data_IF_207342598437
#
_entry.id   IF_207342598437
#
_cell.length_a   1.000
_cell.length_b   1.000
_cell.length_c   1.000
_cell.angle_alpha   90.00
_cell.angle_beta   90.00
_cell.angle_gamma   90.00
#
_symmetry.space_group_name_H-M   'P 1'
#
loop_
_entity.id
_entity.type
_entity.pdbx_description
1 polymer ?
#
# COMPACT_ATOMS: atom_id res chain seq x y z
N UNK A 1 27.44 48.51 -15.29
CA UNK A 1 28.06 47.65 -15.95
C UNK A 1 29.74 47.41 -15.54
N UNK A 2 30.23 48.25 -14.45
CA UNK A 2 31.14 48.03 -14.36
C UNK A 2 31.62 47.27 -12.82
N UNK A 3 30.86 47.28 -11.74
CA UNK A 3 30.79 46.57 -10.81
C UNK A 3 30.59 45.25 -10.61
N UNK A 4 29.75 44.09 -11.60
CA UNK A 4 30.17 43.07 -11.93
C UNK A 4 31.43 42.33 -12.39
N UNK A 5 31.89 43.10 -13.20
CA UNK A 5 33.14 42.76 -13.71
C UNK A 5 34.36 42.66 -12.42
N UNK A 6 34.60 43.92 -11.15
CA UNK A 6 35.11 43.67 -10.55
C UNK A 6 34.84 42.34 -9.23
N UNK A 7 33.84 42.41 -9.54
CA UNK A 7 33.68 40.98 -8.37
C UNK A 7 34.19 39.66 -8.69
N UNK A 8 33.93 39.53 -10.13
CA UNK A 8 34.48 38.45 -11.16
C UNK A 8 36.06 38.61 -10.77
N UNK A 9 36.96 39.75 -11.06
CA UNK A 9 38.30 39.52 -10.76
C UNK A 9 38.57 39.42 -9.64
N UNK A 10 37.94 39.15 -8.07
CA UNK A 10 38.40 38.99 -7.09
C UNK A 10 37.82 37.73 -6.68
N UNK A 11 37.32 37.28 -7.37
CA UNK A 11 36.98 35.42 -6.93
C UNK A 11 38.11 34.83 -8.13
N UNK A 12 37.88 35.38 -9.33
CA UNK A 12 39.50 34.39 -9.92
C UNK A 12 40.57 34.25 -8.74
N UNK A 13 41.20 35.86 -8.55
CA UNK A 13 42.29 36.13 -7.87
C UNK A 13 42.30 35.90 -6.31
N UNK A 14 41.01 34.93 -5.82
CA UNK A 14 41.25 34.36 -4.33
C UNK A 14 41.05 32.80 -4.81
N UNK A 15 40.76 32.31 -6.23
CA UNK A 15 41.36 30.61 -6.73
C UNK A 15 42.48 30.55 -6.76
N UNK A 16 43.43 31.53 -7.43
CA UNK A 16 44.98 31.22 -7.60
C UNK A 16 45.73 31.34 -6.75
N UNK A 17 45.15 31.93 -5.60
CA UNK A 17 46.40 31.92 -4.25
C UNK A 17 46.16 31.03 -3.67
N UNK A 18 45.41 29.65 -3.70
CA UNK A 18 44.86 28.50 -2.66
C UNK A 18 45.29 27.29 -3.91
N UNK A 19 46.32 27.53 -4.42
CA UNK A 19 46.90 26.58 -5.23
C UNK A 19 48.34 26.03 -5.00
N UNK A 20 49.20 26.68 -4.25
CA UNK A 20 50.42 26.28 -4.21
C UNK A 20 50.57 26.25 -2.71
N UNK A 21 50.11 25.37 -1.58
CA UNK A 21 50.40 24.84 -0.43
C UNK A 21 50.39 23.89 -0.80
N UNK A 22 51.07 22.74 -0.85
CA UNK A 22 51.64 21.50 -0.90
C UNK A 22 51.49 21.10 0.49
N UNK A 23 50.30 21.48 1.60
CA UNK A 23 50.42 20.60 2.60
C UNK A 23 49.80 18.97 2.27
N UNK A 24 51.39 18.55 2.62
CA UNK A 24 51.10 16.96 2.84
C UNK A 24 49.86 17.00 4.06
N UNK A 25 48.48 17.09 3.62
CA UNK A 25 47.80 17.25 5.46
C UNK A 25 47.38 15.50 4.77
N UNK A 26 48.04 15.02 5.73
CA UNK A 26 47.50 13.26 6.32
C UNK A 26 46.37 13.48 6.89
N UNK A 27 45.38 13.18 6.37
CA UNK A 27 44.30 13.03 6.87
C UNK A 27 44.12 11.30 7.47
N UNK A 28 43.98 12.44 9.01
CA UNK A 28 43.70 11.78 10.15
C UNK A 28 42.75 10.74 10.31
N UNK A 29 42.01 9.94 9.81
CA UNK A 29 40.93 9.36 9.99
C UNK A 29 40.36 9.39 11.64
N UNK A 30 39.33 9.42 11.61
CA UNK A 30 38.62 9.87 13.53
C UNK A 30 38.67 8.29 13.67
N UNK A 31 39.66 8.06 15.23
CA UNK A 31 39.64 6.71 15.42
C UNK A 31 38.36 6.17 15.53
N UNK A 32 37.04 6.60 15.82
CA UNK A 32 36.01 6.08 15.62
C UNK A 32 35.13 6.07 14.47
N UNK A 33 35.76 6.76 13.54
CA UNK A 33 34.96 6.50 11.74
C UNK A 33 34.93 5.65 11.12
N UNK A 34 35.83 4.49 11.46
CA UNK A 34 35.44 2.84 10.68
C UNK A 34 34.65 2.21 11.58
N UNK A 35 34.54 2.57 12.83
CA UNK A 35 33.43 1.63 13.58
C UNK A 35 32.21 2.32 13.23
N UNK A 36 31.49 3.41 13.17
CA UNK A 36 30.80 4.04 13.14
C UNK A 36 30.58 3.66 11.55
N UNK A 37 30.82 3.78 10.85
CA UNK A 37 31.21 3.22 9.07
C UNK A 37 30.82 1.91 8.74
N UNK A 38 31.34 0.82 9.73
CA UNK A 38 30.86 -0.64 10.29
C UNK A 38 29.47 -0.83 10.03
N UNK A 39 29.12 0.25 11.35
CA UNK A 39 27.83 0.27 11.77
C UNK A 39 26.79 0.35 11.07
N UNK A 40 26.61 1.77 9.92
CA UNK A 40 25.87 2.56 9.45
C UNK A 40 25.64 1.38 7.90
N UNK A 41 26.93 0.82 7.74
CA UNK A 41 26.74 -0.50 6.52
C UNK A 41 26.27 -1.91 7.22
N UNK A 42 25.99 -2.09 8.79
CA UNK A 42 25.05 -3.30 9.36
C UNK A 42 23.64 -3.24 8.94
N UNK A 43 23.15 -1.39 9.49
CA UNK A 43 21.98 -1.14 9.76
C UNK A 43 21.65 -1.22 8.34
N UNK A 44 22.26 -0.61 7.38
CA UNK A 44 21.61 -0.80 6.20
C UNK A 44 21.59 -1.86 5.75
N UNK A 45 21.78 -3.04 6.24
CA UNK A 45 22.07 -4.05 5.22
C UNK A 45 20.57 -4.46 6.25
N UNK A 46 20.80 -4.53 7.25
CA UNK A 46 19.35 -4.71 8.49
C UNK A 46 17.90 -4.21 8.03
N UNK A 47 17.88 -3.16 7.66
CA UNK A 47 17.39 -2.42 7.01
C UNK A 47 16.21 -2.85 5.96
N UNK A 48 17.48 -3.64 4.82
CA UNK A 48 17.12 -3.89 3.63
C UNK A 48 16.23 -5.56 3.93
N UNK A 49 16.77 -6.05 4.92
CA UNK A 49 16.27 -7.77 5.30
C UNK A 49 14.82 -7.32 5.71
N UNK A 50 14.59 -6.29 7.16
CA UNK A 50 13.32 -6.07 7.44
C UNK A 50 12.48 -5.73 6.47
N UNK A 51 12.53 -4.42 5.41
CA UNK A 51 11.78 -3.93 4.07
C UNK A 51 11.55 -5.06 3.44
N UNK A 52 12.30 -6.59 3.10
CA UNK A 52 11.42 -7.28 2.66
C UNK A 52 10.68 -8.27 3.65
N UNK A 53 11.10 -8.61 4.53
CA UNK A 53 10.40 -8.90 5.57
C UNK A 53 8.96 -8.73 5.44
N UNK A 54 8.88 -7.44 5.80
CA UNK A 54 7.46 -6.77 5.68
C UNK A 54 6.64 -6.60 5.23
N UNK A 55 7.27 -6.54 3.39
CA UNK A 55 6.85 -6.70 2.10
C UNK A 55 6.31 -8.11 2.01
N UNK A 56 7.24 -9.20 2.10
CA UNK A 56 6.68 -10.72 2.00
C UNK A 56 5.32 -10.92 3.00
N UNK A 57 5.53 -10.48 3.94
CA UNK A 57 4.12 -10.85 4.66
C UNK A 57 3.17 -10.08 4.58
N UNK A 58 3.30 -8.57 3.86
CA UNK A 58 2.11 -8.01 3.29
C UNK A 58 1.34 -8.34 2.16
N UNK A 59 2.59 -8.92 1.17
CA UNK A 59 2.26 -8.69 -0.45
C UNK A 59 1.84 -10.10 -0.60
N UNK A 60 2.29 -11.40 0.21
CA UNK A 60 2.21 -12.70 0.10
C UNK A 60 1.54 -13.74 1.19
N UNK A 61 2.19 -13.19 2.41
CA UNK A 61 1.41 -14.04 3.31
C UNK A 61 -0.11 -13.79 3.61
N UNK A 62 -0.12 -12.75 4.10
CA UNK A 62 -1.41 -11.92 4.53
C UNK A 62 -2.39 -12.18 2.68
N UNK A 63 -1.77 -11.61 2.18
CA UNK A 63 -3.08 -11.96 0.66
C UNK A 63 -3.15 -13.82 0.61
N UNK A 64 -2.45 -14.59 0.94
CA UNK A 64 -2.49 -16.22 0.84
C UNK A 64 -3.78 -15.96 1.66
N UNK A 65 -3.25 -16.07 3.34
CA UNK A 65 -4.88 -16.17 4.01
C UNK A 65 -5.74 -15.63 4.01
N UNK A 66 -5.76 -14.62 3.66
CA UNK A 66 -7.10 -13.74 2.86
C UNK A 66 -7.57 -14.31 1.83
N UNK A 67 -7.61 -15.12 0.94
CA UNK A 67 -7.68 -15.34 -0.15
C UNK A 67 -8.24 -17.34 0.55
N UNK A 68 -7.37 -17.78 1.46
CA UNK A 68 -7.74 -18.86 1.98
C UNK A 68 -9.07 -18.86 2.90
N UNK A 69 -9.30 -17.45 3.53
CA UNK A 69 -10.07 -17.35 4.20
C UNK A 69 -11.54 -17.18 3.35
N UNK A 70 -11.43 -16.43 2.65
CA UNK A 70 -12.65 -16.12 1.54
C UNK A 70 -12.93 -17.48 1.08
N UNK A 71 -12.01 -18.45 0.31
CA UNK A 71 -12.46 -19.34 -0.24
C UNK A 71 -13.87 -20.25 0.85
N UNK A 72 -12.97 -20.48 2.25
CA UNK A 72 -13.26 -21.33 3.61
C UNK A 72 -14.50 -20.50 3.83
N UNK A 73 -14.73 -19.61 3.72
CA UNK A 73 -16.00 -18.99 4.71
C UNK A 73 -16.75 -17.75 3.87
N UNK A 74 -15.96 -17.39 2.93
CA UNK A 74 -16.40 -15.88 2.07
C UNK A 74 -18.37 -16.29 1.31
N UNK A 75 -18.59 -17.44 1.28
CA UNK A 75 -19.70 -18.23 0.81
C UNK A 75 -20.94 -17.95 1.68
N UNK A 76 -20.38 -18.46 2.83
CA UNK A 76 -21.32 -18.43 4.40
C UNK A 76 -21.37 -17.04 4.74
N UNK A 77 -20.42 -15.94 4.68
CA UNK A 77 -20.71 -14.75 5.15
C UNK A 77 -21.66 -14.19 3.92
N UNK A 78 -21.41 -14.25 2.46
CA UNK A 78 -22.70 -13.98 1.84
C UNK A 78 -23.49 -14.15 1.78
N UNK A 79 -24.13 -15.27 2.07
CA UNK A 79 -25.52 -15.54 2.30
C UNK A 79 -26.21 -15.43 3.97
N UNK A 80 -24.55 -15.47 4.74
CA UNK A 80 -25.84 -14.75 6.15
C UNK A 80 -26.09 -13.29 6.19
N UNK A 81 -25.19 -12.50 5.15
CA UNK A 81 -25.67 -11.07 4.93
C UNK A 81 -26.88 -10.88 4.08
N UNK A 82 -27.00 -11.41 2.91
CA UNK A 82 -28.32 -11.82 1.83
C UNK A 82 -29.20 -11.65 2.85
N UNK A 83 -29.40 -13.50 3.60
CA UNK A 83 -30.30 -13.00 4.47
C UNK A 83 -31.07 -12.16 5.41
N UNK A 84 -29.80 -11.06 6.18
CA UNK A 84 -30.00 -10.66 7.11
C UNK A 84 -31.05 -9.32 6.07
N UNK A 85 -30.10 -8.73 5.04
CA UNK A 85 -30.70 -8.01 4.18
C UNK A 85 -32.22 -8.25 3.84
N UNK A 86 -32.73 -9.69 3.68
CA UNK A 86 -33.89 -10.17 3.42
C UNK A 86 -34.63 -9.95 4.52
N UNK A 87 -34.03 -9.89 5.67
CA UNK A 87 -34.64 -10.31 7.13
C UNK A 87 -35.43 -8.48 7.20
N UNK A 88 -34.54 -7.54 6.97
CA UNK A 88 -34.22 -6.27 7.54
C UNK A 88 -35.36 -5.91 6.03
N UNK A 89 -35.16 -6.52 4.86
CA UNK A 89 -36.67 -5.43 3.93
C UNK A 89 -37.61 -6.04 4.21
N UNK A 90 -38.09 -7.33 4.24
CA UNK A 90 -39.38 -7.70 4.91
C UNK A 90 -40.13 -6.92 6.28
N UNK A 91 -39.03 -6.70 6.72
CA UNK A 91 -39.37 -5.75 8.25
C UNK A 91 -40.38 -4.64 7.75
N UNK A 92 -38.96 -4.08 6.96
CA UNK A 92 -39.38 -2.72 6.58
C UNK A 92 -40.66 -2.50 5.79
N UNK A 93 -41.11 -4.02 4.98
CA UNK A 93 -42.21 -3.67 4.09
C UNK A 93 -43.46 -3.89 4.79
N UNK A 94 -43.37 -4.63 6.28
CA UNK A 94 -44.83 -4.73 7.05
C UNK A 94 -45.00 -3.62 7.48
N UNK A 95 -44.05 -2.79 8.17
CA UNK A 95 -44.11 -1.88 8.16
C UNK A 95 -44.51 -0.26 7.59
N UNK A 96 -44.06 -0.45 6.29
CA UNK A 96 -44.94 0.21 5.43
C UNK A 96 -46.29 0.16 5.05
N UNK A 97 -46.68 -1.64 4.94
CA UNK A 97 -47.66 -1.65 4.59
C UNK A 97 -48.80 -1.33 5.82
N UNK A 98 -47.87 -1.66 7.47
CA UNK A 98 -48.95 -1.07 8.37
C UNK A 98 -49.29 0.24 8.69
N UNK A 99 -48.17 1.27 8.18
CA UNK A 99 -48.59 2.46 8.53
C UNK A 99 -50.13 2.76 7.47
N UNK A 100 -49.77 2.59 5.91
CA UNK A 100 -50.95 3.05 5.09
C UNK A 100 -52.16 2.22 5.26
N UNK A 101 -52.24 0.91 6.27
CA UNK A 101 -53.44 0.28 6.83
C UNK A 101 -53.89 1.25 7.61
N UNK A 102 -52.78 1.75 8.83
CA UNK A 102 -53.46 2.83 9.70
C UNK A 102 -53.90 3.80 9.46
N UNK A 103 -53.22 4.49 8.21
CA UNK A 103 -54.29 5.62 7.50
C UNK A 103 -55.26 5.60 6.23
N UNK A 104 -55.49 4.18 6.43
CA UNK A 104 -56.50 3.92 5.70
C UNK A 104 -56.32 4.21 4.20
N UNK A 105 -55.05 4.32 3.84
CA UNK A 105 -54.79 4.81 2.47
C UNK A 105 -54.68 3.36 1.25
N UNK A 106 -54.91 3.41 0.50
CA UNK A 106 -54.73 2.39 -0.53
C UNK A 106 -53.48 1.80 -0.83
N UNK A 107 -52.91 0.49 -0.62
CA UNK A 107 -52.11 0.20 -0.42
C UNK A 107 -51.68 -0.58 -2.04
N UNK A 108 -50.80 0.42 -2.58
CA UNK A 108 -50.12 -0.40 -4.09
C UNK A 108 -49.29 -0.99 -3.60
N UNK A 109 -48.36 -2.43 -3.48
CA UNK A 109 -47.51 -2.86 -3.43
C UNK A 109 -46.43 -2.26 -4.66
N UNK A 110 -46.54 -2.60 -5.54
CA UNK A 110 -45.50 -2.19 -6.53
C UNK A 110 -44.75 -0.55 -6.20
N UNK A 111 -45.31 0.25 -5.55
CA UNK A 111 -44.50 1.22 -4.79
C UNK A 111 -44.05 1.26 -3.88
N UNK A 112 -44.38 0.40 -2.90
CA UNK A 112 -43.59 -0.09 -1.77
C UNK A 112 -42.23 -0.85 -2.21
N UNK A 113 -42.34 -1.51 -3.58
CA UNK A 113 -41.33 -2.44 -3.59
C UNK A 113 -39.97 -1.47 -4.60
N UNK A 114 -40.55 -0.75 -5.03
CA UNK A 114 -39.90 0.33 -5.50
C UNK A 114 -38.89 1.41 -4.38
N UNK A 115 -39.89 1.73 -3.60
CA UNK A 115 -39.47 2.66 -2.70
C UNK A 115 -38.20 1.63 -1.84
N UNK A 116 -38.70 0.13 -1.63
CA UNK A 116 -37.53 -0.40 -1.66
C UNK A 116 -36.26 -0.76 -1.66
N UNK A 117 -36.28 -0.97 -2.83
CA UNK A 117 -35.38 -0.75 -3.88
C UNK A 117 -34.29 0.06 -3.91
N UNK A 118 -34.89 0.97 -3.80
CA UNK A 118 -34.34 2.57 -3.35
C UNK A 118 -33.53 2.87 -1.92
N UNK A 119 -34.67 1.93 -1.11
CA UNK A 119 -33.59 2.07 0.24
C UNK A 119 -32.70 1.10 0.37
N UNK A 120 -32.46 -0.17 -0.54
CA UNK A 120 -31.71 -1.24 -0.32
C UNK A 120 -30.56 -1.00 -0.84
N UNK A 121 -30.65 -0.23 -1.69
CA UNK A 121 -29.58 -0.29 -2.84
C UNK A 121 -27.75 -0.25 -2.52
N UNK A 122 -27.78 0.23 -1.49
CA UNK A 122 -26.52 0.45 -0.73
C UNK A 122 -26.18 -1.09 -0.36
N UNK A 123 -27.17 -1.70 0.12
CA UNK A 123 -27.30 -3.23 0.49
C UNK A 123 -26.50 -4.19 -0.68
N UNK A 124 -27.54 -4.02 -1.87
CA UNK A 124 -27.29 -4.44 -3.08
C UNK A 124 -26.14 -4.17 -3.70
N UNK A 125 -25.03 -2.95 -3.05
CA UNK A 125 -24.03 -2.52 -3.42
C UNK A 125 -22.49 -3.42 -2.57
N UNK A 126 -22.95 -3.74 -1.51
CA UNK A 126 -22.33 -4.49 -0.49
C UNK A 126 -21.89 -6.05 -0.86
N UNK A 127 -23.01 -6.81 -1.16
CA UNK A 127 -23.35 -7.96 -1.97
C UNK A 127 -22.42 -8.05 -3.45
N UNK A 128 -22.34 -7.28 -3.99
CA UNK A 128 -21.72 -6.54 -5.44
C UNK A 128 -20.44 -7.09 -5.03
N UNK A 129 -19.91 -6.05 -3.56
CA UNK A 129 -18.03 -5.92 -3.60
C UNK A 129 -18.09 -7.02 -2.77
N UNK A 130 -18.65 -8.19 -1.89
CA UNK A 130 -18.21 -9.53 -1.76
C UNK A 130 -18.41 -10.46 -2.46
N UNK A 131 -18.78 -10.28 -3.79
CA UNK A 131 -19.09 -11.20 -4.45
C UNK A 131 -17.33 -11.11 -5.58
N UNK A 132 -17.48 -9.85 -5.68
CA UNK A 132 -15.83 -9.43 -6.03
C UNK A 132 -14.41 -9.51 -5.53
N UNK A 133 -14.30 -9.52 -4.24
CA UNK A 133 -13.71 -10.20 -2.86
C UNK A 133 -13.53 -11.64 -3.19
N UNK A 134 -14.39 -12.15 -3.50
CA UNK A 134 -14.65 -13.80 -3.56
C UNK A 134 -13.94 -14.53 -4.86
N UNK A 135 -14.17 -13.55 -5.74
CA UNK A 135 -14.18 -13.88 -8.17
C UNK A 135 -12.33 -13.35 -7.55
N UNK A 136 -12.02 -12.50 -7.13
CA UNK A 136 -10.75 -12.32 -7.10
C UNK A 136 -9.57 -13.20 -5.71
N UNK A 137 -9.99 -13.75 -4.66
CA UNK A 137 -9.47 -14.98 -4.12
C UNK A 137 -9.70 -16.52 -5.08
N UNK A 138 -10.53 -16.47 -5.12
CA UNK A 138 -10.49 -17.69 -6.59
C UNK A 138 -9.64 -17.33 -7.89
N UNK A 139 -9.23 -16.17 -8.62
CA UNK A 139 -8.54 -15.91 -9.25
C UNK A 139 -7.00 -16.26 -8.84
N UNK A 140 -7.05 -15.83 -7.47
CA UNK A 140 -5.63 -16.07 -6.94
C UNK A 140 -5.25 -16.93 -6.56
N UNK A 141 -6.19 -17.95 -5.95
CA UNK A 141 -5.60 -19.42 -5.89
C UNK A 141 -5.67 -20.18 -6.82
N UNK A 142 -6.08 -19.63 -8.43
CA UNK A 142 -5.54 -20.41 -9.55
C UNK A 142 -4.36 -19.84 -10.17
N UNK A 143 -3.46 -18.89 -9.59
CA UNK A 143 -2.67 -18.55 -9.79
C UNK A 143 -1.31 -19.23 -9.96
N UNK A 144 -0.71 -18.98 -10.78
CA UNK A 144 0.98 -19.81 -10.85
C UNK A 144 1.60 -19.63 -9.54
N UNK A 145 1.44 -21.27 -8.71
CA UNK A 145 2.21 -21.36 -7.63
C UNK A 145 4.27 -20.96 -8.07
N UNK A 146 5.06 -20.24 -7.79
CA UNK A 146 6.01 -19.75 -8.10
C UNK A 146 6.95 -21.26 -7.41
N UNK A 147 7.70 -22.10 -8.39
CA UNK A 147 9.28 -22.43 -7.98
C UNK A 147 10.13 -22.02 -6.94
N UNK A 148 10.35 -22.51 -6.32
CA UNK A 148 11.35 -21.99 -5.12
C UNK A 148 12.84 -21.37 -5.53
N UNK A 149 12.87 -21.95 -6.89
CA UNK A 149 14.09 -21.14 -7.27
C UNK A 149 13.41 -19.41 -8.24
N UNK A 150 12.54 -19.70 -8.50
CA UNK A 150 12.23 -18.20 -9.19
C UNK A 150 11.92 -17.18 -7.87
N UNK A 151 10.99 -18.21 -6.47
CA UNK A 151 11.32 -17.62 -5.47
C UNK A 151 12.20 -16.62 -4.93
N UNK A 152 13.54 -17.50 -5.37
CA UNK A 152 14.81 -17.35 -4.65
C UNK A 152 15.33 -15.99 -5.33
N UNK A 153 15.19 -16.50 -7.25
CA UNK A 153 15.15 -15.20 -7.72
C UNK A 153 14.83 -13.70 -7.64
N UNK A 154 13.87 -13.81 -7.39
CA UNK A 154 12.61 -12.30 -7.20
C UNK A 154 13.11 -11.70 -5.64
N UNK A 155 13.82 -12.48 -4.91
CA UNK A 155 14.08 -12.16 -3.67
C UNK A 155 15.46 -11.72 -3.55
N UNK A 156 16.79 -12.27 -4.70
CA UNK A 156 17.49 -11.62 -4.80
C UNK A 156 17.49 -10.32 -6.11
N UNK A 157 16.58 -10.26 -6.90
CA UNK A 157 16.52 -9.07 -7.42
C UNK A 157 15.80 -7.74 -6.53
N UNK A 158 14.84 -8.38 -5.90
CA UNK A 158 14.29 -7.19 -4.78
C UNK A 158 15.04 -6.71 -4.03
N UNK A 159 16.17 -7.92 -3.23
CA UNK A 159 16.97 -7.04 -2.49
C UNK A 159 18.03 -5.91 -3.72
N UNK A 160 18.24 -5.90 -4.57
CA UNK A 160 19.26 -5.68 -5.23
C UNK A 160 18.31 -4.01 -5.71
N UNK A 161 17.17 -4.00 -6.08
CA UNK A 161 16.04 -3.15 -6.06
C UNK A 161 16.38 -2.23 -4.73
N UNK A 162 16.13 -2.58 -3.94
CA UNK A 162 15.57 -1.99 -2.67
C UNK A 162 17.00 -1.47 -2.07
N UNK A 163 18.12 -1.94 -2.41
CA UNK A 163 20.01 -1.52 -1.90
C UNK A 163 20.01 -0.33 -2.64
N UNK A 164 19.58 -0.03 -4.19
CA UNK A 164 19.99 0.64 -4.90
C UNK A 164 18.64 2.29 -5.20
N UNK A 165 17.42 1.52 -4.48
CA UNK A 165 16.70 3.14 -4.81
C UNK A 165 15.89 3.32 -3.83
N UNK A 166 15.94 2.11 -2.66
CA UNK A 166 15.09 2.59 -1.61
C UNK A 166 15.48 4.64 -1.09
N UNK A 167 14.36 5.32 -0.87
CA UNK A 167 15.03 6.01 -0.20
C UNK A 167 15.63 6.61 1.21
N UNK A 168 15.04 5.55 2.13
CA UNK A 168 15.56 5.39 3.50
C UNK A 168 17.25 5.23 3.61
N UNK A 169 17.83 4.51 2.25
CA UNK A 169 18.68 3.89 2.00
C UNK A 169 19.67 4.89 1.19
N UNK A 170 19.14 5.84 -0.04
CA UNK A 170 19.88 6.77 -0.85
C UNK A 170 18.83 8.33 -0.67
N UNK A 171 18.84 8.48 0.86
CA UNK A 171 18.38 10.06 0.96
C UNK A 171 18.51 11.46 -0.53
N UNK A 172 19.32 11.35 -1.04
CA UNK A 172 19.76 11.94 -1.84
C UNK A 172 19.04 11.58 -3.34
N UNK A 173 18.07 10.83 -3.26
CA UNK A 173 17.63 10.43 -4.68
C UNK A 173 15.92 10.45 -3.79
N UNK A 174 16.04 11.94 -4.56
CA UNK A 174 14.40 12.78 -3.88
C UNK A 174 13.45 12.41 -5.61
N UNK A 175 12.42 11.86 -5.20
CA UNK A 175 11.44 11.86 -6.33
C UNK A 175 11.34 13.45 -7.06
N UNK A 176 11.67 13.29 -8.11
CA UNK A 176 10.96 14.65 -8.87
C UNK A 176 9.93 15.06 -8.96
#
# INVERSE_FOLDING_TARGET
MEDMKQIHDFAAKRSDKHRDQNTNCTVVPFPEFAALKAEVEKLRVEISMLLLERDELRFVICKNIETAYMLALGSLEYKAFELNCNVLRIKRKIDLIQAKKNRQEKIALSAIDKLLDKEFAGFQCQLNEQIDKMNKALDHSQGHVLTDEETKQIKKLYRSIVKALHPDLHPEITPA
#
